data_IF_950196980349
#
_entry.id   IF_950196980349
#
_cell.length_a   1.000
_cell.length_b   1.000
_cell.length_c   1.000
_cell.angle_alpha   90.00
_cell.angle_beta   90.00
_cell.angle_gamma   90.00
#
_symmetry.space_group_name_H-M   'P 1'
#
loop_
_entity.id
_entity.type
_entity.pdbx_description
1 polymer ?
#
# COMPACT_ATOMS: atom_id res chain seq x y z
N UNK A 1 -37.60 18.45 -1.09
CA UNK A 1 -37.20 17.09 -1.20
C UNK A 1 -35.45 16.65 -1.81
N UNK A 2 -35.96 17.70 -2.87
CA UNK A 2 -34.38 17.42 -3.68
C UNK A 2 -32.88 18.41 -3.19
N UNK A 3 -33.00 18.60 -2.55
CA UNK A 3 -31.79 19.62 -1.57
C UNK A 3 -31.30 18.73 -0.82
N UNK A 4 -32.30 17.94 0.14
CA UNK A 4 -32.07 16.86 1.13
C UNK A 4 -31.23 15.21 1.08
N UNK A 5 -32.23 15.04 -0.29
CA UNK A 5 -30.69 13.97 -1.25
C UNK A 5 -29.56 14.60 -1.64
N UNK A 6 -29.25 15.56 -2.06
CA UNK A 6 -28.03 16.70 -3.06
C UNK A 6 -26.75 16.07 -1.72
N UNK A 7 -27.71 16.57 -0.61
CA UNK A 7 -26.88 17.03 0.78
C UNK A 7 -26.11 15.71 1.02
N UNK A 8 -27.55 14.51 1.10
CA UNK A 8 -27.17 13.00 1.53
C UNK A 8 -26.08 12.40 0.62
N UNK A 9 -26.26 12.76 -0.35
CA UNK A 9 -25.44 12.28 -1.65
C UNK A 9 -24.16 12.99 -1.53
N UNK A 10 -23.62 14.22 -1.13
CA UNK A 10 -22.51 14.88 -1.23
C UNK A 10 -21.71 14.34 0.46
N UNK A 11 -22.80 14.23 1.12
CA UNK A 11 -22.40 13.34 3.08
C UNK A 11 -21.73 12.28 2.13
N UNK A 12 -22.10 11.25 1.21
CA UNK A 12 -22.04 9.96 1.76
C UNK A 12 -21.22 9.61 0.09
N UNK A 13 -20.30 10.88 -0.47
CA UNK A 13 -19.45 10.59 -1.65
C UNK A 13 -18.60 11.72 -0.26
N UNK A 14 -18.91 12.19 0.28
CA UNK A 14 -17.87 13.28 1.22
C UNK A 14 -17.24 11.48 2.23
N UNK A 15 -18.13 10.77 2.52
CA UNK A 15 -17.80 9.89 3.69
C UNK A 15 -16.52 9.09 2.76
N UNK A 16 -16.96 8.51 1.64
CA UNK A 16 -16.44 7.41 0.68
C UNK A 16 -15.10 8.14 0.85
N UNK A 17 -14.57 8.91 0.58
CA UNK A 17 -13.25 9.61 0.01
C UNK A 17 -12.05 9.71 1.01
N UNK A 18 -12.82 9.64 1.93
CA UNK A 18 -11.51 9.80 3.72
C UNK A 18 -10.92 8.67 3.75
N UNK A 19 -10.73 7.61 4.07
CA UNK A 19 -10.67 7.03 4.74
C UNK A 19 -8.72 6.57 5.09
N UNK A 20 -8.40 6.59 4.05
CA UNK A 20 -6.39 6.71 4.26
C UNK A 20 -6.17 8.03 4.50
N UNK A 21 -6.66 9.03 4.26
CA UNK A 21 -6.10 10.08 4.25
C UNK A 21 -6.28 11.01 6.05
N UNK A 22 -7.58 10.51 6.45
CA UNK A 22 -7.81 10.73 8.29
C UNK A 22 -6.88 9.40 8.79
N UNK A 23 -6.54 8.58 8.65
CA UNK A 23 -5.62 7.79 9.66
C UNK A 23 -4.06 8.43 9.32
N UNK A 24 -4.18 9.02 8.00
CA UNK A 24 -2.59 9.54 7.90
C UNK A 24 -2.27 10.73 8.70
N UNK A 25 -3.62 11.55 8.63
CA UNK A 25 -3.06 12.62 9.16
C UNK A 25 -3.29 12.35 10.73
N UNK A 26 -3.91 11.64 11.10
CA UNK A 26 -4.15 11.19 12.82
C UNK A 26 -2.85 10.96 13.27
N UNK A 27 -2.33 9.69 12.40
CA UNK A 27 -1.19 9.13 13.07
C UNK A 27 0.12 10.33 12.90
N UNK A 28 0.07 11.17 11.82
CA UNK A 28 1.18 11.91 11.52
C UNK A 28 0.93 13.10 13.35
N UNK A 29 -0.37 13.56 13.89
CA UNK A 29 -0.43 14.23 14.92
C UNK A 29 -0.33 13.59 15.96
N UNK A 30 -0.24 12.20 16.13
CA UNK A 30 0.41 11.23 17.32
C UNK A 30 1.72 11.53 17.50
N UNK A 31 2.31 11.19 16.32
CA UNK A 31 3.46 10.86 16.10
C UNK A 31 4.27 12.47 16.67
N UNK A 32 3.86 13.17 15.76
CA UNK A 32 4.21 15.18 16.35
C UNK A 32 3.92 15.43 17.78
N UNK A 33 2.98 14.71 18.50
CA UNK A 33 2.87 15.09 19.64
C UNK A 33 3.36 13.84 20.72
N UNK A 34 3.88 12.52 20.64
CA UNK A 34 5.14 11.91 20.87
C UNK A 34 5.96 12.39 20.83
N UNK A 35 6.53 13.31 19.89
CA UNK A 35 8.30 13.67 19.53
C UNK A 35 8.03 14.74 20.82
N UNK A 36 6.78 15.47 20.91
CA UNK A 36 6.99 16.76 22.64
C UNK A 36 6.79 15.80 23.64
N UNK A 37 7.07 14.87 23.53
CA UNK A 37 7.06 14.32 24.89
C UNK A 37 5.42 14.25 25.43
N UNK A 38 4.34 14.66 24.22
CA UNK A 38 2.95 14.37 25.34
C UNK A 38 2.61 12.65 24.64
N UNK A 39 1.96 12.37 25.56
CA UNK A 39 1.52 10.86 25.25
C UNK A 39 0.06 10.74 26.24
N UNK A 40 -0.71 9.66 25.58
CA UNK A 40 -2.31 9.26 25.96
C UNK A 40 -1.94 8.75 27.05
N UNK A 41 -2.45 8.05 27.85
CA UNK A 41 -2.47 7.11 28.78
C UNK A 41 -2.67 5.68 28.53
N UNK A 42 -3.53 5.35 27.42
CA UNK A 42 -3.77 4.46 26.47
C UNK A 42 -4.28 4.50 24.95
N UNK A 43 -3.17 3.78 24.09
CA UNK A 43 -2.86 3.32 22.59
C UNK A 43 -3.80 2.53 22.02
N UNK A 44 -4.74 2.26 21.46
CA UNK A 44 -5.22 1.22 20.45
C UNK A 44 -5.14 1.42 19.00
N UNK A 45 -3.91 0.30 18.71
CA UNK A 45 -3.41 0.39 17.53
C UNK A 45 -3.95 -0.67 16.53
N UNK A 46 -4.70 -0.14 15.39
CA UNK A 46 -5.44 -1.68 14.75
C UNK A 46 -5.44 -1.51 13.44
N UNK A 47 -6.13 -2.17 12.71
CA UNK A 47 -6.77 -2.28 11.72
C UNK A 47 -5.98 -3.17 10.50
N UNK A 48 -6.59 -3.02 9.37
CA UNK A 48 -5.92 -3.91 7.80
C UNK A 48 -4.56 -3.06 7.36
N UNK A 49 -4.03 -2.32 7.70
CA UNK A 49 -2.69 -1.32 7.31
C UNK A 49 -2.08 -1.82 8.09
N UNK A 50 -1.08 -2.52 8.14
CA UNK A 50 0.37 -2.76 9.37
C UNK A 50 0.98 -1.67 9.27
N UNK A 51 1.03 -0.89 8.05
CA UNK A 51 2.35 0.32 8.44
C UNK A 51 2.07 1.85 9.44
N UNK A 52 0.60 2.03 9.44
CA UNK A 52 0.38 3.15 10.21
C UNK A 52 0.50 2.78 12.50
N UNK A 53 0.06 1.15 11.91
CA UNK A 53 0.17 0.47 14.01
C UNK A 53 1.63 0.56 13.77
N UNK A 54 2.72 0.48 13.35
CA UNK A 54 3.95 0.54 13.46
C UNK A 54 4.61 1.53 13.06
N UNK A 55 3.65 2.38 12.57
CA UNK A 55 4.18 3.92 12.55
C UNK A 55 4.60 4.41 13.95
N UNK A 56 2.89 4.60 14.55
CA UNK A 56 2.90 4.84 15.61
C UNK A 56 3.56 4.12 17.11
N UNK A 57 3.17 2.83 16.70
CA UNK A 57 4.25 1.93 17.74
C UNK A 57 5.80 2.43 18.10
N UNK A 58 6.15 2.40 17.04
CA UNK A 58 7.49 2.42 17.53
C UNK A 58 8.23 4.17 17.35
N UNK A 59 7.10 4.80 17.08
CA UNK A 59 7.21 6.57 17.54
C UNK A 59 6.91 6.52 19.05
N UNK A 60 5.98 5.80 19.63
CA UNK A 60 5.95 6.12 21.01
C UNK A 60 7.11 4.91 21.77
N UNK A 61 7.68 3.99 21.36
CA UNK A 61 8.91 3.25 21.78
C UNK A 61 9.94 4.05 21.81
N UNK A 62 10.19 4.26 20.96
CA UNK A 62 11.45 5.29 20.57
C UNK A 62 11.41 6.50 21.48
N UNK A 63 10.54 7.41 21.68
CA UNK A 63 10.21 8.60 21.95
C UNK A 63 9.32 9.02 23.67
N UNK A 64 9.17 7.41 24.35
CA UNK A 64 8.62 7.42 25.60
C UNK A 64 9.83 7.44 26.91
N UNK A 65 10.56 6.67 26.69
CA UNK A 65 12.10 6.90 28.13
C UNK A 65 13.26 6.89 27.36
N UNK A 66 13.89 7.51 28.07
CA UNK A 66 15.10 7.43 27.36
C UNK A 66 15.93 6.71 27.83
N UNK A 67 17.35 6.32 27.11
CA UNK A 67 17.64 4.73 26.97
C UNK A 67 17.70 4.34 28.14
N UNK A 68 18.39 5.07 29.12
CA UNK A 68 18.66 5.03 30.66
C UNK A 68 17.86 3.93 31.31
N UNK A 69 16.30 4.02 30.88
CA UNK A 69 15.31 4.12 31.96
C UNK A 69 14.97 2.73 31.63
N UNK A 70 15.01 2.46 30.04
CA UNK A 70 14.45 1.47 29.30
C UNK A 70 14.21 0.25 29.94
N UNK A 71 15.75 0.11 30.29
CA UNK A 71 15.90 -1.47 30.91
C UNK A 71 14.77 -1.87 32.49
N UNK A 72 14.34 -0.85 33.07
CA UNK A 72 13.41 -0.75 34.42
C UNK A 72 12.36 -0.80 33.96
N UNK A 73 12.24 -0.15 32.81
CA UNK A 73 10.39 0.78 32.29
C UNK A 73 9.75 0.92 31.59
N UNK A 74 10.15 -0.47 30.50
CA UNK A 74 9.65 -0.86 29.29
C UNK A 74 9.82 -2.15 29.35
N UNK A 75 8.22 -2.09 28.90
CA UNK A 75 7.84 -3.70 28.96
C UNK A 75 7.34 -4.17 27.13
N UNK A 76 7.58 -5.14 26.58
CA UNK A 76 7.52 -5.46 25.26
C UNK A 76 6.99 -6.76 25.41
N UNK A 77 5.85 -6.93 25.13
CA UNK A 77 5.53 -8.40 24.95
C UNK A 77 4.89 -8.92 23.75
N UNK A 78 4.05 -9.78 23.86
CA UNK A 78 3.35 -10.22 22.26
C UNK A 78 1.93 -11.17 22.93
N UNK A 79 0.91 -10.98 22.20
CA UNK A 79 -0.32 -11.17 22.57
C UNK A 79 -0.27 -12.66 22.65
N UNK A 80 0.42 -13.64 22.02
CA UNK A 80 0.74 -14.93 21.82
C UNK A 80 1.20 -15.60 23.36
N UNK A 81 1.96 -14.62 24.08
CA UNK A 81 3.10 -15.12 25.36
C UNK A 81 2.19 -14.67 26.31
N UNK A 82 1.26 -13.95 26.76
CA UNK A 82 0.43 -12.94 27.67
C UNK A 82 -1.26 -12.92 28.05
N UNK A 83 -1.04 -13.21 28.89
CA UNK A 83 -2.84 -12.90 28.85
C UNK A 83 -3.25 -11.55 29.57
N UNK A 84 -4.43 -11.02 29.59
CA UNK A 84 -4.70 -9.64 30.03
C UNK A 84 -4.47 -9.20 31.93
N UNK A 85 -4.37 -10.41 32.61
CA UNK A 85 -3.99 -10.00 33.99
C UNK A 85 -2.49 -9.68 34.28
N UNK A 86 -1.63 -10.62 32.93
CA UNK A 86 -0.10 -10.28 33.19
C UNK A 86 0.28 -8.67 32.55
N UNK A 87 -0.67 -8.43 31.69
CA UNK A 87 -0.41 -7.04 31.23
C UNK A 87 -0.60 -6.30 32.16
N UNK A 88 -2.17 -6.20 32.42
CA UNK A 88 -2.82 -5.61 33.54
C UNK A 88 -1.88 -5.27 35.04
N UNK A 89 -1.22 -6.30 35.32
CA UNK A 89 -0.47 -6.39 36.89
C UNK A 89 1.13 -5.33 36.28
N UNK A 90 1.02 -5.46 34.62
CA UNK A 90 2.80 -4.82 34.64
C UNK A 90 2.27 -3.25 34.46
N UNK A 91 1.44 -3.00 33.85
CA UNK A 91 0.50 -1.69 33.81
C UNK A 91 0.27 -0.72 35.19
N UNK A 92 -0.06 -1.48 36.01
CA UNK A 92 -0.27 -0.76 37.46
C UNK A 92 1.02 -0.89 37.91
N UNK A 93 2.13 -1.15 38.00
CA UNK A 93 3.49 -1.25 38.39
C UNK A 93 3.73 0.48 38.81
N UNK A 94 3.99 1.10 39.33
CA UNK A 94 4.89 2.65 39.32
C UNK A 94 6.38 2.13 38.53
N UNK A 95 6.89 3.21 37.78
CA UNK A 95 7.99 3.47 37.19
C UNK A 95 9.38 4.05 38.27
N UNK A 96 10.75 2.94 37.76
CA UNK A 96 11.42 3.15 39.22
C UNK A 96 12.77 4.26 38.17
N UNK A 97 13.09 5.33 39.10
CA UNK A 97 13.99 6.77 38.92
C UNK A 97 13.08 6.71 37.14
N UNK A 98 12.20 7.03 37.04
CA UNK A 98 11.41 7.58 35.83
C UNK A 98 10.25 8.32 35.96
N UNK A 99 9.73 8.96 35.42
CA UNK A 99 8.37 9.62 34.97
C UNK A 99 7.24 9.46 35.19
N UNK A 100 8.02 8.00 34.24
CA UNK A 100 6.62 6.86 33.51
C UNK A 100 7.36 5.85 32.96
N UNK A 101 6.58 4.46 32.91
CA UNK A 101 6.96 3.25 31.88
C UNK A 101 5.71 3.06 31.11
N UNK A 102 6.51 2.55 29.83
CA UNK A 102 5.82 2.07 28.81
C UNK A 102 5.57 0.45 29.07
N UNK A 103 4.22 -0.12 28.30
CA UNK A 103 3.77 -1.28 28.30
C UNK A 103 2.96 -1.64 26.75
N UNK A 104 4.11 -2.32 25.92
CA UNK A 104 3.48 -2.63 24.98
C UNK A 104 2.91 -4.13 24.03
N UNK A 105 1.75 -4.41 24.06
CA UNK A 105 1.49 -5.80 23.76
C UNK A 105 1.64 -5.32 22.01
N UNK A 106 2.41 -6.29 21.16
CA UNK A 106 2.43 -6.58 19.97
C UNK A 106 1.51 -7.73 19.71
N UNK A 107 0.93 -7.50 18.66
CA UNK A 107 0.30 -8.65 18.12
C UNK A 107 -0.84 -9.07 19.31
N UNK A 108 -1.23 -7.87 19.64
CA UNK A 108 -2.70 -8.46 20.98
C UNK A 108 -4.30 -8.90 19.96
N UNK A 109 -3.82 -9.42 18.74
CA UNK A 109 -5.51 -10.06 18.67
C UNK A 109 -5.12 -11.37 18.80
N UNK A 110 -3.96 -11.87 19.35
CA UNK A 110 -3.64 -13.44 19.51
C UNK A 110 -3.92 -13.31 20.73
N UNK A 111 -3.74 -12.51 21.94
CA UNK A 111 -4.28 -12.33 23.24
C UNK A 111 -5.47 -13.00 23.82
N UNK A 112 -5.08 -13.63 24.55
CA UNK A 112 -6.09 -14.27 25.61
C UNK A 112 -6.93 -13.28 26.19
N UNK A 113 -8.39 -12.92 26.18
CA UNK A 113 -8.83 -12.17 27.56
C UNK A 113 -8.34 -10.62 26.78
N UNK A 114 -8.44 -10.22 25.62
CA UNK A 114 -7.62 -9.04 25.21
C UNK A 114 -8.76 -8.04 25.87
N UNK A 115 -10.45 -8.49 25.98
CA UNK A 115 -11.19 -7.34 26.42
C UNK A 115 -11.32 -7.09 27.59
N UNK A 116 -10.26 -7.66 28.48
CA UNK A 116 -10.44 -7.36 30.17
C UNK A 116 -9.61 -6.53 30.18
N UNK A 117 -8.72 -6.17 29.44
CA UNK A 117 -8.16 -4.99 29.09
C UNK A 117 -8.97 -3.78 29.24
N UNK A 118 -9.91 -3.57 29.26
CA UNK A 118 -11.04 -2.85 29.19
C UNK A 118 -11.30 -2.21 30.60
N UNK A 119 -10.67 -3.03 31.58
CA UNK A 119 -11.20 -2.45 32.96
C UNK A 119 -9.94 -1.62 33.59
N UNK A 120 -8.45 -2.07 33.25
CA UNK A 120 -7.28 -1.05 33.11
C UNK A 120 -7.63 0.42 32.58
N UNK A 121 -8.41 0.20 31.52
CA UNK A 121 -8.45 1.43 30.54
C UNK A 121 -9.48 2.10 30.75
N UNK A 122 -10.25 1.68 31.87
CA UNK A 122 -11.17 2.82 32.87
C UNK A 122 -10.69 3.92 33.80
N UNK A 123 -9.13 3.42 34.04
CA UNK A 123 -8.47 4.34 35.24
C UNK A 123 -7.58 3.56 35.16
N UNK A 124 -6.59 4.22 34.02
CA UNK A 124 -5.36 4.00 33.90
C UNK A 124 -4.47 5.42 35.06
N UNK A 125 -3.35 4.51 34.70
CA UNK A 125 -2.37 5.30 35.58
C UNK A 125 -1.86 6.50 34.56
N UNK A 126 -1.44 7.82 35.30
CA UNK A 126 -1.00 8.79 34.33
C UNK A 126 -0.01 8.57 34.35
N UNK A 127 1.21 7.85 35.08
CA UNK A 127 3.03 7.46 34.87
C UNK A 127 2.88 6.16 34.16
N UNK A 128 1.47 5.65 33.15
CA UNK A 128 2.23 4.49 32.51
C UNK A 128 1.51 4.76 30.86
N UNK A 129 2.27 3.93 29.96
CA UNK A 129 1.61 4.31 28.20
C UNK A 129 1.26 2.77 28.01
N UNK A 130 0.11 2.77 27.84
CA UNK A 130 -0.20 1.31 27.39
C UNK A 130 -0.75 1.35 25.88
N UNK A 131 0.34 1.09 24.94
CA UNK A 131 -0.11 0.26 23.82
C UNK A 131 -0.34 -0.72 23.32
N UNK A 132 -1.53 -1.01 22.63
CA UNK A 132 -2.39 -2.02 22.33
C UNK A 132 -2.25 -2.16 20.91
N UNK A 133 -1.45 -2.83 20.08
CA UNK A 133 -1.54 -3.00 18.56
C UNK A 133 -1.79 -4.25 18.28
N UNK A 134 -2.60 -4.20 17.44
CA UNK A 134 -3.07 -5.44 16.29
C UNK A 134 -2.64 -5.45 15.05
N UNK A 135 -1.98 -6.11 14.67
CA UNK A 135 -1.93 -6.00 12.62
C UNK A 135 -2.77 -6.90 12.28
N UNK A 136 -3.42 -6.32 10.85
CA UNK A 136 -4.38 -7.18 10.21
C UNK A 136 -5.42 -7.45 11.09
N UNK A 137 -6.00 -6.62 11.98
CA UNK A 137 -7.10 -7.01 12.76
C UNK A 137 -7.89 -5.85 13.45
N UNK A 138 -8.99 -5.86 14.08
CA UNK A 138 -9.82 -4.93 14.46
C UNK A 138 -10.72 -5.25 15.79
N UNK A 139 -10.06 -4.59 16.92
CA UNK A 139 -11.36 -4.44 17.82
C UNK A 139 -12.67 -4.24 17.24
N UNK A 140 -13.62 -5.15 18.07
CA UNK A 140 -15.32 -5.10 18.14
C UNK A 140 -15.44 -3.96 18.65
N UNK A 141 -15.62 -2.72 17.85
CA UNK A 141 -15.83 -1.30 18.00
C UNK A 141 -17.95 -1.24 19.48
N UNK A 142 -18.20 -2.04 19.20
CA UNK A 142 -19.15 -2.65 19.99
C UNK A 142 -18.67 -2.68 21.93
N UNK A 143 -17.67 -3.77 21.79
CA UNK A 143 -17.49 -4.58 22.50
C UNK A 143 -16.66 -3.00 23.88
N UNK A 144 -16.62 -3.48 25.06
CA UNK A 144 -16.09 -2.63 26.11
C UNK A 144 -14.48 -1.83 26.03
N UNK A 145 -13.83 -2.92 25.66
CA UNK A 145 -12.07 -2.57 25.44
C UNK A 145 -11.90 -1.32 24.53
N UNK A 146 -12.95 -1.61 23.01
CA UNK A 146 -12.71 -0.17 22.23
C UNK A 146 -13.50 1.08 22.77
N UNK A 147 -14.57 0.97 23.24
CA UNK A 147 -15.48 2.01 23.66
C UNK A 147 -14.81 2.61 24.83
N UNK A 148 -14.34 1.95 25.63
CA UNK A 148 -13.19 2.28 27.17
C UNK A 148 -12.42 3.63 26.55
N UNK A 149 -11.06 2.88 25.39
CA UNK A 149 -9.94 3.76 25.16
C UNK A 149 -10.26 4.38 23.96
N UNK A 150 -11.62 4.78 23.34
CA UNK A 150 -12.04 5.41 22.44
C UNK A 150 -12.68 7.11 23.34
N UNK A 151 -12.68 6.78 24.42
CA UNK A 151 -12.82 7.71 25.55
C UNK A 151 -11.70 8.08 26.33
N UNK A 152 -10.29 7.12 26.66
CA UNK A 152 -9.46 7.57 27.60
C UNK A 152 -8.57 7.67 27.03
N UNK A 153 -8.28 7.59 25.50
CA UNK A 153 -6.96 7.12 24.91
C UNK A 153 -6.99 7.78 23.60
N UNK A 154 -5.69 7.34 22.75
CA UNK A 154 -6.09 7.43 21.34
C UNK A 154 -6.66 6.13 20.73
N UNK A 155 -7.25 6.04 19.60
CA UNK A 155 -7.58 5.03 18.77
C UNK A 155 -6.98 5.44 17.28
N UNK A 156 -6.08 4.21 16.92
CA UNK A 156 -5.96 4.11 15.25
C UNK A 156 -6.58 2.69 14.80
N UNK A 157 -7.34 3.14 14.10
CA UNK A 157 -8.13 2.07 13.11
C UNK A 157 -7.83 2.53 11.44
N UNK A 158 -6.90 1.53 11.24
CA UNK A 158 -6.01 1.62 9.64
C UNK A 158 -6.86 0.95 8.36
N UNK A 159 -7.49 1.59 7.38
CA UNK A 159 -7.72 0.73 6.22
C UNK A 159 -6.66 0.89 5.25
N UNK A 160 -6.91 -0.74 4.56
CA UNK A 160 -5.76 -1.07 3.45
C UNK A 160 -6.09 -0.01 2.15
N UNK A 161 -5.01 0.53 1.70
CA UNK A 161 -5.10 1.23 0.67
C UNK A 161 -5.55 0.31 -0.70
N UNK A 162 -6.34 1.40 -1.36
CA UNK A 162 -6.70 0.85 -2.93
C UNK A 162 -5.65 0.76 -3.74
N UNK A 163 -5.69 -0.06 -5.03
CA UNK A 163 -4.33 0.30 -5.66
C UNK A 163 -4.62 1.45 -6.23
N UNK A 164 -5.72 2.23 -6.76
CA UNK A 164 -5.80 3.58 -7.09
C UNK A 164 -5.18 4.90 -6.48
N UNK A 165 -5.22 4.59 -4.96
CA UNK A 165 -5.02 5.52 -3.96
C UNK A 165 -3.21 5.80 -3.65
N UNK A 166 -2.63 4.02 -4.00
CA UNK A 166 -1.02 3.60 -3.91
C UNK A 166 -0.28 5.50 -4.11
N UNK A 167 -0.29 5.74 -5.43
CA UNK A 167 0.22 6.58 -6.41
C UNK A 167 0.19 7.98 -5.37
N UNK A 168 -0.81 8.32 -5.00
CA UNK A 168 -1.21 9.55 -4.16
C UNK A 168 -0.62 9.67 -2.69
N UNK A 169 -0.76 8.37 -2.06
CA UNK A 169 -0.14 8.04 -1.05
C UNK A 169 0.87 8.62 -0.78
N UNK A 170 1.66 7.62 -1.77
CA UNK A 170 3.43 7.86 -2.11
C UNK A 170 3.47 9.58 -2.28
N UNK A 171 3.11 9.95 -3.38
CA UNK A 171 3.39 11.25 -3.39
C UNK A 171 3.12 12.09 -2.26
N UNK A 172 2.68 11.66 -1.22
CA UNK A 172 2.19 12.88 0.30
C UNK A 172 3.61 11.89 0.91
N UNK A 173 3.79 10.88 1.33
CA UNK A 173 4.76 9.89 1.96
C UNK A 173 5.95 10.81 1.54
N UNK A 174 6.76 11.06 0.43
CA UNK A 174 7.74 11.42 -0.41
C UNK A 174 7.73 13.66 0.20
N UNK A 175 6.47 14.21 0.03
CA UNK A 175 6.30 15.47 0.18
C UNK A 175 6.61 15.25 2.10
N UNK A 176 6.37 14.58 2.92
CA UNK A 176 6.42 13.93 4.71
C UNK A 176 8.31 13.87 4.37
N UNK A 177 8.85 13.63 3.78
CA UNK A 177 10.36 13.71 3.64
C UNK A 177 10.95 14.39 2.59
N UNK A 178 9.90 15.46 2.15
CA UNK A 178 11.22 16.92 1.90
C UNK A 178 11.32 16.52 0.66
N UNK A 179 11.01 15.30 -0.14
CA UNK A 179 10.80 15.26 -1.48
C UNK A 179 10.04 15.46 -2.60
N UNK A 180 10.15 15.87 -3.95
CA UNK A 180 8.86 16.08 -5.00
C UNK A 180 9.39 15.11 -5.61
N UNK A 181 8.30 13.89 -5.99
CA UNK A 181 8.25 12.69 -6.61
C UNK A 181 7.81 13.19 -7.87
N UNK A 182 7.84 13.08 -9.17
CA UNK A 182 7.08 13.00 -10.39
C UNK A 182 5.82 12.39 -10.30
N UNK A 183 4.72 12.46 -11.41
CA UNK A 183 3.97 11.88 -11.30
C UNK A 183 3.72 10.23 -11.75
N UNK A 184 4.34 10.06 -12.96
CA UNK A 184 4.99 9.14 -13.58
C UNK A 184 5.77 8.14 -12.44
N UNK A 185 6.71 8.76 -11.47
CA UNK A 185 7.53 8.34 -11.26
C UNK A 185 6.72 7.55 -9.45
N UNK A 186 5.88 8.56 -9.00
CA UNK A 186 4.57 7.82 -8.03
C UNK A 186 4.32 6.67 -8.49
N UNK A 187 3.41 6.90 -9.95
CA UNK A 187 2.95 5.53 -10.52
C UNK A 187 3.52 4.38 -10.50
N UNK A 188 5.18 4.22 -11.41
CA UNK A 188 6.07 3.18 -11.52
C UNK A 188 6.04 3.04 -10.03
N UNK A 189 6.32 3.37 -8.94
CA UNK A 189 6.95 2.52 -7.99
C UNK A 189 5.26 2.10 -7.37
N UNK A 190 4.50 2.96 -7.23
CA UNK A 190 2.84 2.50 -7.10
C UNK A 190 2.88 0.50 -7.34
N UNK A 191 3.18 0.80 -8.87
CA UNK A 191 2.79 -0.59 -9.76
C UNK A 191 3.93 -1.64 -9.64
N UNK A 192 4.90 -1.05 -9.03
CA UNK A 192 5.97 -2.01 -8.42
C UNK A 192 5.79 -2.78 -6.90
N UNK A 193 5.15 -1.78 -6.16
CA UNK A 193 5.07 -2.21 -4.65
C UNK A 193 3.76 -2.68 -4.58
N UNK A 194 2.73 -2.48 -5.56
CA UNK A 194 1.47 -2.77 -5.14
C UNK A 194 0.99 -1.78 -3.71
N UNK A 195 -0.27 -2.20 -2.73
CA UNK A 195 -0.72 -1.26 -1.79
C UNK A 195 0.40 -1.64 -0.35
N UNK A 196 1.31 -2.23 -0.66
CA UNK A 196 2.49 -2.52 0.64
C UNK A 196 3.16 -1.53 0.82
N UNK A 197 2.54 -0.36 1.93
CA UNK A 197 2.98 0.88 2.21
C UNK A 197 4.53 0.45 3.33
N UNK A 198 4.68 -0.61 3.73
CA UNK A 198 6.14 -0.69 4.44
C UNK A 198 7.26 -1.22 3.35
N UNK A 199 7.06 -1.71 2.17
CA UNK A 199 7.86 -2.26 1.19
C UNK A 199 7.94 -0.76 0.18
N UNK A 200 7.17 -0.05 0.26
CA UNK A 200 7.33 1.62 -0.05
C UNK A 200 8.48 2.36 0.29
N UNK A 201 7.92 2.51 1.74
CA UNK A 201 8.56 3.08 2.55
C UNK A 201 9.88 2.63 3.00
N UNK A 202 10.35 1.58 3.03
CA UNK A 202 11.86 0.71 3.26
C UNK A 202 12.81 0.78 2.16
N UNK A 203 12.11 0.89 0.44
CA UNK A 203 12.40 0.96 -0.81
C UNK A 203 12.64 2.49 -1.31
N UNK A 204 12.07 3.55 -0.31
CA UNK A 204 12.54 4.98 -0.54
C UNK A 204 13.33 5.37 0.15
N UNK A 205 13.58 4.54 1.94
CA UNK A 205 14.71 5.18 2.06
C UNK A 205 16.03 4.35 2.24
N UNK A 206 16.30 3.47 1.16
CA UNK A 206 17.29 2.92 0.80
C UNK A 206 18.01 3.86 -0.29
N UNK A 207 16.74 4.23 -1.40
CA UNK A 207 16.83 5.04 -2.29
C UNK A 207 17.58 6.23 -1.78
N UNK A 208 17.00 6.99 -0.37
CA UNK A 208 17.39 8.17 0.24
C UNK A 208 18.86 8.56 0.08
N UNK A 209 19.39 7.30 0.56
CA UNK A 209 20.73 6.76 1.07
C UNK A 209 21.72 7.25 -0.08
N UNK A 210 21.59 6.66 -1.86
CA UNK A 210 21.80 6.45 -2.77
C UNK A 210 21.50 8.00 -3.56
N UNK A 211 20.53 9.20 -3.34
CA UNK A 211 20.24 9.94 -4.12
C UNK A 211 21.63 10.74 -3.76
N UNK A 212 22.45 11.49 -4.49
CA UNK A 212 22.87 12.95 -4.23
C UNK A 212 22.44 13.56 -3.23
N UNK A 213 23.45 14.64 -2.40
CA UNK A 213 23.06 15.28 -1.37
C UNK A 213 22.05 16.62 -1.97
N UNK A 214 21.52 16.95 -1.51
CA UNK A 214 20.43 17.75 -1.94
C UNK A 214 19.30 17.81 -3.13
N UNK A 215 18.90 16.76 -3.69
CA UNK A 215 18.19 15.98 -4.38
C UNK A 215 16.74 16.36 -3.45
N UNK A 216 15.96 17.29 -3.99
CA UNK A 216 14.74 17.39 -3.89
C UNK A 216 13.88 17.23 -4.83
N UNK A 217 14.32 16.54 -6.34
CA UNK A 217 13.15 15.93 -7.09
C UNK A 217 13.13 14.88 -7.48
N UNK A 218 12.44 13.94 -7.46
CA UNK A 218 12.74 11.97 -7.53
C UNK A 218 12.09 11.69 -9.05
N UNK A 219 13.01 11.53 -9.90
CA UNK A 219 12.06 11.00 -11.49
C UNK A 219 12.18 9.84 -11.26
N UNK A 220 11.51 8.96 -12.49
CA UNK A 220 11.44 7.84 -13.18
C UNK A 220 12.30 7.41 -13.05
N UNK A 221 13.44 7.76 -13.85
CA UNK A 221 14.79 7.28 -13.26
C UNK A 221 15.45 6.95 -12.44
N UNK A 222 14.85 8.00 -11.57
CA UNK A 222 15.84 7.19 -10.08
C UNK A 222 15.29 6.35 -9.22
N UNK A 223 13.89 6.04 -9.59
CA UNK A 223 12.97 5.22 -9.51
C UNK A 223 13.79 3.50 -9.60
N UNK A 224 13.69 3.51 -11.12
CA UNK A 224 14.41 2.83 -11.83
C UNK A 224 15.74 1.87 -10.82
N UNK A 225 16.55 3.06 -11.14
CA UNK A 225 18.02 2.98 -10.76
C UNK A 225 18.03 2.09 -9.47
N UNK A 226 17.17 2.78 -8.58
CA UNK A 226 17.46 2.41 -6.89
C UNK A 226 16.55 1.28 -6.74
N UNK A 227 15.59 1.21 -6.92
CA UNK A 227 14.38 0.23 -6.60
C UNK A 227 14.62 -1.01 -7.62
N UNK A 228 15.43 -1.49 -8.32
CA UNK A 228 16.46 -2.39 -8.98
C UNK A 228 14.86 -3.32 -9.71
N UNK A 229 14.24 -2.00 -10.36
CA UNK A 229 12.55 -2.38 -11.30
C UNK A 229 13.36 -2.38 -12.63
N UNK A 230 14.16 -2.56 -12.94
CA UNK A 230 14.37 -2.63 -14.39
C UNK A 230 13.84 -3.49 -15.11
N UNK A 231 13.55 -4.75 -14.74
CA UNK A 231 12.62 -5.69 -15.45
C UNK A 231 11.13 -5.42 -16.07
N UNK A 232 10.62 -5.15 -14.30
CA UNK A 232 9.16 -4.73 -14.02
C UNK A 232 8.83 -3.35 -15.15
N UNK A 233 9.73 -2.63 -14.85
CA UNK A 233 9.77 -1.04 -16.00
C UNK A 233 9.43 -1.70 -17.59
N UNK A 234 10.33 -1.97 -18.08
CA UNK A 234 10.38 -2.62 -19.25
C UNK A 234 9.09 -3.31 -19.78
N UNK A 235 8.76 -4.39 -19.22
CA UNK A 235 7.33 -4.56 -19.05
C UNK A 235 6.16 -3.57 -19.00
N UNK A 236 6.34 -3.05 -17.86
CA UNK A 236 5.18 -1.27 -18.04
C UNK A 236 5.44 -0.57 -19.18
N UNK A 237 6.83 -0.58 -19.61
CA UNK A 237 7.52 0.09 -20.82
C UNK A 237 6.46 -0.13 -21.98
N UNK A 238 6.66 -1.46 -22.57
CA UNK A 238 6.09 -2.48 -23.40
C UNK A 238 5.05 -2.05 -22.96
N UNK A 239 3.80 -2.36 -22.12
CA UNK A 239 2.12 -2.56 -22.00
C UNK A 239 1.90 -0.70 -22.68
N UNK A 240 2.69 -0.25 -22.07
CA UNK A 240 2.63 1.47 -22.76
C UNK A 240 2.86 1.36 -24.15
N UNK A 241 3.69 0.80 -24.97
CA UNK A 241 3.98 0.55 -26.19
C UNK A 241 2.80 0.33 -27.17
N UNK A 242 2.11 -1.05 -26.37
CA UNK A 242 1.32 -2.36 -27.08
C UNK A 242 -0.11 -1.10 -27.49
N UNK A 243 -0.63 -0.92 -26.13
CA UNK A 243 -1.59 0.60 -25.60
C UNK A 243 -1.57 1.21 -26.51
N UNK A 244 -0.41 2.11 -27.30
CA UNK A 244 -0.32 3.22 -28.47
C UNK A 244 0.02 1.89 -29.79
N UNK A 245 0.13 0.85 -30.06
CA UNK A 245 0.54 0.49 -31.43
C UNK A 245 2.20 0.74 -31.56
N UNK A 246 2.56 1.14 -30.82
CA UNK A 246 4.15 1.81 -31.40
C UNK A 246 4.94 0.64 -31.18
N UNK A 247 5.00 -0.13 -32.60
CA UNK A 247 5.32 -1.44 -33.06
C UNK A 247 7.09 -1.45 -32.99
N UNK A 248 7.91 -0.51 -33.30
CA UNK A 248 9.20 -0.18 -33.41
C UNK A 248 9.75 -0.79 -32.07
N UNK A 249 8.96 0.39 -31.55
CA UNK A 249 9.13 0.27 -30.13
C UNK A 249 9.11 -0.29 -29.02
N UNK A 250 7.66 -1.08 -29.02
CA UNK A 250 7.36 -2.32 -28.35
C UNK A 250 8.32 -3.34 -28.88
N UNK A 251 8.90 -3.81 -29.97
CA UNK A 251 9.39 -5.17 -30.50
C UNK A 251 11.09 -4.84 -29.68
N UNK A 252 11.42 -3.34 -29.63
CA UNK A 252 12.65 -3.08 -29.37
C UNK A 252 13.29 -3.17 -27.50
N UNK A 253 12.00 -2.93 -26.84
CA UNK A 253 11.41 -3.40 -25.44
C UNK A 253 11.75 -5.37 -25.40
N UNK A 254 10.44 -5.38 -26.08
CA UNK A 254 10.60 -7.13 -25.92
C UNK A 254 11.91 -7.75 -26.13
N UNK A 255 12.34 -7.50 -27.22
CA UNK A 255 13.84 -7.96 -27.53
C UNK A 255 14.68 -7.66 -26.11
N UNK A 256 14.64 -6.80 -25.66
CA UNK A 256 15.86 -6.06 -24.38
C UNK A 256 15.07 -7.06 -23.19
N UNK A 257 13.47 -7.01 -23.10
CA UNK A 257 13.39 -7.87 -21.54
C UNK A 257 13.71 -9.04 -21.66
N UNK A 258 13.62 -9.81 -23.28
CA UNK A 258 13.69 -11.37 -23.57
C UNK A 258 15.23 -11.80 -23.06
N UNK A 259 16.22 -11.10 -23.89
CA UNK A 259 17.53 -11.32 -23.89
C UNK A 259 18.38 -11.13 -21.99
N UNK A 260 17.40 -10.47 -20.99
CA UNK A 260 18.19 -10.70 -20.01
C UNK A 260 18.16 -11.94 -19.16
N UNK A 261 19.56 -12.12 -18.51
CA UNK A 261 19.92 -13.45 -18.09
C UNK A 261 18.83 -13.99 -16.56
N UNK A 262 18.32 -13.81 -16.16
CA UNK A 262 17.25 -13.86 -15.40
C UNK A 262 15.64 -13.89 -15.84
N UNK A 263 15.32 -14.02 -17.53
CA UNK A 263 13.93 -12.98 -17.39
C UNK A 263 13.25 -14.64 -17.66
N UNK A 264 11.93 -14.21 -17.50
CA UNK A 264 10.98 -15.40 -17.44
C UNK A 264 9.68 -15.01 -17.69
N UNK A 265 9.55 -15.75 -18.69
CA UNK A 265 8.04 -15.31 -19.45
C UNK A 265 7.27 -15.79 -18.87
N UNK A 266 6.50 -16.61 -18.02
CA UNK A 266 5.51 -16.54 -17.17
C UNK A 266 5.36 -15.32 -16.33
N UNK A 267 5.88 -14.69 -15.97
CA UNK A 267 6.03 -13.60 -15.43
C UNK A 267 5.75 -12.42 -16.26
N UNK A 268 5.94 -12.21 -17.19
CA UNK A 268 5.95 -11.33 -18.30
C UNK A 268 4.41 -11.01 -18.82
N UNK A 269 4.35 -12.88 -19.39
CA UNK A 269 2.52 -12.99 -19.64
C UNK A 269 1.71 -12.60 -18.42
N UNK A 270 1.89 -12.94 -17.05
CA UNK A 270 1.04 -12.75 -16.35
C UNK A 270 0.93 -11.15 -15.86
N UNK A 271 1.84 -10.41 -16.36
CA UNK A 271 1.47 -8.94 -16.52
C UNK A 271 1.36 -8.02 -17.43
N UNK A 272 1.42 -8.68 -18.52
CA UNK A 272 0.35 -8.66 -19.56
C UNK A 272 -0.87 -8.67 -20.04
N UNK A 273 -1.30 -9.92 -19.25
CA UNK A 273 -2.81 -10.48 -18.86
C UNK A 273 -3.19 -9.58 -17.90
N UNK A 274 -2.31 -9.33 -16.64
CA UNK A 274 -3.08 -7.75 -16.12
C UNK A 274 -3.31 -6.52 -16.77
N UNK A 275 -2.51 -6.13 -17.91
CA UNK A 275 -2.70 -5.11 -18.60
C UNK A 275 -4.02 -5.30 -19.03
N UNK A 276 -3.89 -6.14 -20.38
CA UNK A 276 -5.15 -6.38 -21.27
C UNK A 276 -6.69 -6.83 -20.41
N UNK A 277 -6.50 -7.41 -19.34
CA UNK A 277 -7.65 -7.73 -18.70
C UNK A 277 -8.20 -6.61 -18.24
N UNK A 278 -7.92 -5.40 -17.90
CA UNK A 278 -8.19 -3.96 -17.54
C UNK A 278 -8.38 -3.12 -18.53
N UNK A 279 -8.07 -3.41 -19.67
CA UNK A 279 -8.36 -2.72 -21.28
C UNK A 279 -9.89 -3.16 -21.34
N UNK A 280 -10.23 -5.14 -21.09
CA UNK A 280 -11.45 -5.50 -21.29
C UNK A 280 -12.03 -5.41 -20.49
N UNK A 281 -12.35 -5.09 -19.12
CA UNK A 281 -12.95 -4.10 -18.18
C UNK A 281 -13.88 -2.94 -18.52
N UNK A 282 -12.63 -2.62 -18.91
CA UNK A 282 -12.75 -0.93 -19.25
C UNK A 282 -13.42 -0.69 -20.64
N UNK A 283 -13.18 -1.36 -21.11
CA UNK A 283 -13.79 -1.58 -22.87
C UNK A 283 -15.01 -1.97 -22.45
N UNK A 284 -15.84 -2.94 -21.72
CA UNK A 284 -17.01 -3.42 -20.80
C UNK A 284 -17.59 -1.93 -20.27
N UNK A 285 -17.13 -1.63 -19.68
CA UNK A 285 -17.40 -0.15 -18.96
C UNK A 285 -17.95 0.67 -19.65
N UNK A 286 -17.21 1.28 -21.28
CA UNK A 286 -17.72 1.83 -21.87
C UNK A 286 -18.63 1.78 -22.48
N UNK A 287 -19.15 0.38 -22.93
CA UNK A 287 -20.18 -0.11 -23.79
C UNK A 287 -21.19 0.30 -22.81
N UNK A 288 -21.76 0.33 -21.81
CA UNK A 288 -22.62 0.16 -20.66
C UNK A 288 -22.77 1.73 -20.20
N UNK A 289 -21.49 2.46 -20.61
CA UNK A 289 -21.70 4.30 -19.81
C UNK A 289 -20.90 4.26 -21.18
N UNK A 290 -20.95 4.78 -21.69
CA UNK A 290 -19.87 5.68 -22.59
C UNK A 290 -19.12 7.05 -22.04
N UNK A 291 -19.44 7.41 -21.40
CA UNK A 291 -18.74 8.65 -19.98
C UNK A 291 -18.81 8.47 -18.88
N UNK A 292 -18.32 7.22 -18.39
CA UNK A 292 -18.26 6.89 -16.77
C UNK A 292 -17.31 8.40 -16.00
N UNK A 293 -17.60 8.49 -14.98
CA UNK A 293 -17.01 9.16 -13.86
C UNK A 293 -15.42 9.02 -13.77
N UNK A 294 -15.06 9.84 -13.34
CA UNK A 294 -13.30 9.18 -12.75
C UNK A 294 -13.42 7.94 -11.71
N UNK A 295 -13.87 8.35 -10.44
CA UNK A 295 -14.19 7.02 -9.50
C UNK A 295 -14.47 5.84 -10.26
N UNK A 296 -15.73 5.64 -11.38
CA UNK A 296 -15.95 4.57 -11.71
C UNK A 296 -14.74 3.66 -12.96
N UNK A 297 -13.83 4.80 -13.39
CA UNK A 297 -12.67 4.56 -13.67
C UNK A 297 -11.59 4.10 -12.87
N UNK A 298 -11.23 4.66 -11.72
CA UNK A 298 -10.36 4.16 -11.10
C UNK A 298 -11.07 2.35 -10.54
N UNK A 299 -12.01 2.67 -10.12
CA UNK A 299 -12.24 1.31 -9.21
C UNK A 299 -12.58 0.21 -10.54
N UNK A 300 -12.99 0.30 -11.86
CA UNK A 300 -12.66 -0.96 -12.61
C UNK A 300 -11.53 -1.16 -13.22
N UNK A 301 -10.52 -0.06 -13.32
CA UNK A 301 -8.97 -0.24 -14.12
C UNK A 301 -7.94 -0.50 -12.86
N UNK A 302 -8.33 -0.33 -11.72
CA UNK A 302 -7.54 -0.04 -10.43
C UNK A 302 -6.03 0.44 -10.54
N UNK A 303 -6.12 1.72 -10.86
CA UNK A 303 -4.80 2.49 -11.81
C UNK A 303 -5.00 4.10 -11.17
N UNK A 304 -3.86 4.65 -11.01
CA UNK A 304 -3.85 5.97 -11.24
C UNK A 304 -4.48 6.61 -12.33
N UNK A 305 -5.16 7.78 -11.90
CA UNK A 305 -5.87 8.27 -13.17
C UNK A 305 -4.80 9.03 -14.06
N UNK A 306 -4.10 9.03 -13.64
CA UNK A 306 -2.64 9.62 -14.81
C UNK A 306 -2.88 8.80 -15.50
N UNK A 307 -3.14 7.43 -15.60
CA UNK A 307 -2.83 6.57 -16.81
C UNK A 307 -4.46 6.27 -17.29
N UNK A 308 -5.41 7.09 -17.31
CA UNK A 308 -6.81 7.03 -17.59
C UNK A 308 -6.69 7.90 -19.26
N UNK A 309 -5.75 8.25 -19.37
CA UNK A 309 -5.45 9.11 -21.15
C UNK A 309 -5.19 7.73 -22.00
N UNK A 310 -3.78 6.94 -21.33
CA UNK A 310 -3.20 5.74 -22.01
C UNK A 310 -4.70 4.85 -22.31
N UNK A 311 -5.54 4.01 -21.30
CA UNK A 311 -6.58 3.28 -21.27
C UNK A 311 -7.22 3.86 -22.08
N UNK A 312 -7.59 4.86 -22.07
CA UNK A 312 -8.52 5.95 -23.08
C UNK A 312 -8.13 5.46 -24.89
N UNK A 313 -6.78 5.64 -25.07
CA UNK A 313 -6.15 4.84 -26.17
C UNK A 313 -6.25 3.77 -26.37
N UNK A 314 -6.23 2.87 -25.17
CA UNK A 314 -5.81 1.46 -25.56
C UNK A 314 -7.37 0.65 -25.46
N UNK A 315 -8.40 1.22 -25.28
CA UNK A 315 -9.34 0.67 -25.55
C UNK A 315 -10.01 0.56 -27.27
N UNK A 316 -9.75 2.03 -27.67
CA UNK A 316 -9.49 2.02 -29.55
C UNK A 316 -8.97 1.67 -30.15
N UNK A 317 -7.57 1.08 -29.60
CA UNK A 317 -7.07 0.46 -30.44
C UNK A 317 -7.04 -1.16 -30.16
N UNK A 318 -7.90 -1.73 -28.81
CA UNK A 318 -7.85 -3.27 -28.65
C UNK A 318 -9.28 -2.94 -28.10
N UNK A 319 -10.52 -3.32 -28.64
CA UNK A 319 -12.06 -3.28 -28.65
C UNK A 319 -12.33 -4.65 -27.70
N UNK A 320 -13.12 -4.93 -27.21
CA UNK A 320 -13.40 -6.52 -26.42
C UNK A 320 -13.32 -7.73 -27.15
N UNK A 321 -13.43 -7.32 -28.33
CA UNK A 321 -13.59 -8.59 -29.45
C UNK A 321 -11.50 -8.98 -29.21
N UNK A 322 -11.31 -7.81 -29.28
CA UNK A 322 -9.60 -8.35 -29.59
C UNK A 322 -8.85 -8.22 -28.27
N UNK A 323 -8.97 -7.51 -27.81
CA UNK A 323 -8.65 -8.09 -25.94
C UNK A 323 -8.60 -9.42 -25.77
N UNK A 324 -9.65 -9.74 -26.07
CA UNK A 324 -10.14 -11.38 -25.73
C UNK A 324 -9.69 -12.48 -26.82
N UNK A 325 -9.26 -11.84 -27.65
CA UNK A 325 -7.98 -12.69 -28.94
C UNK A 325 -6.67 -12.52 -27.95
N UNK A 326 -6.29 -11.63 -27.67
CA UNK A 326 -4.95 -11.24 -26.87
C UNK A 326 -5.03 -12.22 -25.75
N UNK A 327 -5.53 -12.32 -25.00
CA UNK A 327 -6.04 -12.98 -23.83
C UNK A 327 -5.94 -14.42 -23.98
N UNK A 328 -6.24 -14.86 -25.31
CA UNK A 328 -6.61 -16.30 -25.94
C UNK A 328 -4.87 -16.62 -26.05
N UNK A 329 -4.13 -15.59 -26.72
CA UNK A 329 -3.08 -15.64 -27.05
C UNK A 329 -1.90 -15.87 -26.19
N UNK A 330 -2.31 -14.95 -24.88
CA UNK A 330 -1.38 -15.06 -23.99
C UNK A 330 -1.60 -16.10 -23.19
N UNK A 331 -2.90 -16.73 -22.94
CA UNK A 331 -3.15 -18.62 -22.67
C UNK A 331 -1.93 -19.77 -23.10
N UNK A 332 -1.89 -18.98 -24.43
CA UNK A 332 -1.04 -19.88 -25.24
C UNK A 332 0.60 -20.14 -24.60
N UNK A 333 1.04 -18.74 -24.79
CA UNK A 333 2.56 -18.08 -24.25
C UNK A 333 2.71 -18.47 -22.81
N UNK A 334 1.76 -18.43 -21.87
CA UNK A 334 1.58 -18.84 -20.46
C UNK A 334 2.20 -21.11 -20.37
N UNK A 335 1.54 -22.04 -21.80
CA UNK A 335 1.94 -22.91 -21.63
C UNK A 335 3.26 -22.77 -22.01
N UNK A 336 3.65 -22.13 -23.47
CA UNK A 336 4.89 -22.54 -23.93
C UNK A 336 6.40 -22.02 -22.78
N UNK A 337 5.59 -20.62 -21.96
CA UNK A 337 6.78 -20.35 -20.81
C UNK A 337 6.88 -20.91 -19.77
N UNK A 338 6.06 -22.23 -19.80
CA UNK A 338 6.21 -23.28 -19.19
C UNK A 338 7.11 -24.57 -19.29
N UNK A 339 7.82 -24.47 -20.51
CA UNK A 339 8.01 -26.01 -22.01
C UNK A 339 7.22 -26.36 -22.52
N UNK A 340 5.93 -26.31 -22.47
CA UNK A 340 4.81 -26.60 -23.67
C UNK A 340 5.31 -25.98 -25.14
N UNK A 341 5.65 -27.23 -25.95
CA UNK A 341 5.34 -27.13 -27.17
C UNK A 341 6.17 -25.83 -27.94
N UNK A 342 7.94 -25.82 -27.27
CA UNK A 342 8.66 -24.85 -27.52
C UNK A 342 9.83 -24.23 -28.63
N UNK A 343 9.61 -26.07 -28.91
CA UNK A 343 11.05 -26.87 -30.03
C UNK A 343 12.02 -25.89 -29.40
N UNK A 344 13.26 -25.18 -30.52
CA UNK A 344 14.42 -24.59 -29.57
C UNK A 344 14.24 -23.25 -29.55
N UNK A 345 12.95 -22.57 -29.24
CA UNK A 345 12.81 -21.18 -29.10
C UNK A 345 13.37 -20.38 -27.99
N UNK A 346 14.14 -20.02 -27.95
CA UNK A 346 14.45 -19.43 -26.66
C UNK A 346 12.94 -18.51 -26.25
N UNK A 347 13.44 -17.80 -24.59
CA UNK A 347 12.29 -16.96 -24.18
C UNK A 347 12.46 -15.66 -24.73
N UNK A 348 13.69 -15.20 -25.18
CA UNK A 348 13.75 -14.01 -25.78
C UNK A 348 12.85 -14.10 -27.20
N UNK A 349 13.20 -15.05 -28.25
CA UNK A 349 12.42 -15.15 -29.37
C UNK A 349 10.58 -15.72 -28.79
N UNK A 350 10.18 -16.30 -27.75
CA UNK A 350 8.97 -15.97 -27.32
C UNK A 350 8.80 -14.83 -27.34
N UNK A 351 9.21 -13.82 -26.46
CA UNK A 351 8.58 -12.36 -25.77
C UNK A 351 8.68 -11.86 -27.25
N UNK A 352 9.79 -11.71 -28.24
CA UNK A 352 9.44 -11.14 -29.39
C UNK A 352 7.91 -11.42 -30.87
N UNK A 353 8.54 -12.78 -30.65
CA UNK A 353 7.27 -13.43 -31.15
C UNK A 353 5.75 -12.98 -30.39
N UNK A 354 5.30 -13.29 -29.43
CA UNK A 354 4.45 -12.98 -28.89
C UNK A 354 3.94 -11.28 -29.09
N UNK A 355 4.94 -10.16 -28.94
CA UNK A 355 4.58 -8.92 -29.15
C UNK A 355 4.46 -8.15 -30.62
N UNK A 356 5.23 -9.17 -31.27
CA UNK A 356 4.44 -9.30 -32.67
C UNK A 356 2.72 -9.78 -32.90
N UNK A 357 2.62 -10.86 -32.77
CA UNK A 357 1.33 -11.29 -32.56
C UNK A 357 0.34 -10.33 -31.91
N UNK A 358 0.44 -9.86 -30.89
CA UNK A 358 -0.46 -8.58 -30.33
C UNK A 358 -0.58 -7.63 -31.20
N UNK A 359 0.17 -7.45 -31.60
CA UNK A 359 0.46 -6.04 -32.25
C UNK A 359 -0.54 -6.42 -33.47
N UNK A 360 -0.76 -7.40 -34.22
CA UNK A 360 -1.27 -7.64 -35.27
C UNK A 360 -2.92 -8.02 -35.44
N UNK A 361 -2.70 -7.83 -33.86
CA UNK A 361 -4.55 -8.14 -33.99
C UNK A 361 -5.38 -7.12 -33.53
#
# INVERSE_FOLDING_TARGET
>A
MQHIYVLLFLYLCSSMAKGFQETDTLCREIVSDVRKGIFSPVYLLMGDEPYYVDMVCDAIIENALDESERDFNQTICYGADVDADTVITAARRYPMFAERQLVVVKEAQMMKGLEDLAVYCQMPLESTILVIAMHGASADKRKSLYKTVSKMGKVVDSQQLRDYETARWISMYYSGCGLNIAPDAAALLAEYAGTDLNKIAVETQKMLKNLPEGTVNVSASDIERNVGISRKFSIFELTKELSLKNAPKALKIASYIGSAAKFAMPMAVSALYTHFYRILRYGALLMQNPRPANDAKAKVLGVNPYFFAEYDTAVRNYPVKKCMAVIALLKEYDYKGKGGDVGEATPAELMVELTVRILNI
#
